data_IF_540603929818
#
_entry.id   IF_540603929818
#
_cell.length_a   1.000
_cell.length_b   1.000
_cell.length_c   1.000
_cell.angle_alpha   90.00
_cell.angle_beta   90.00
_cell.angle_gamma   90.00
#
_symmetry.space_group_name_H-M   'P 1'
#
loop_
_entity.id
_entity.type
_entity.pdbx_description
1 polymer ?
#
# COMPACT_ATOMS: atom_id res chain seq x y z
N UNK A 1 -16.16 15.18 11.19
CA UNK A 1 -15.16 13.91 10.49
C UNK A 1 -15.72 12.72 10.50
N UNK A 2 -16.70 12.55 9.50
CA UNK A 2 -17.61 11.24 9.33
C UNK A 2 -16.64 9.91 10.19
N UNK A 3 -17.04 9.40 10.69
CA UNK A 3 -16.57 8.02 11.81
C UNK A 3 -16.38 6.58 10.53
N UNK A 4 -16.98 6.92 9.18
CA UNK A 4 -16.23 6.28 7.76
C UNK A 4 -14.95 6.93 7.16
N UNK A 5 -14.99 8.15 7.43
CA UNK A 5 -13.63 8.56 7.15
C UNK A 5 -12.33 8.44 8.00
N UNK A 6 -12.87 8.11 9.43
CA UNK A 6 -11.29 7.50 10.36
C UNK A 6 -11.06 6.04 10.41
N UNK A 7 -11.86 5.89 9.76
CA UNK A 7 -11.99 3.98 9.39
C UNK A 7 -11.06 3.75 7.96
N UNK A 8 -11.48 4.38 7.07
CA UNK A 8 -10.82 4.96 5.85
C UNK A 8 -8.71 5.09 5.95
N UNK A 9 -9.18 6.35 6.92
CA UNK A 9 -7.53 7.19 7.03
C UNK A 9 -6.81 5.64 7.91
N UNK A 10 -6.91 4.80 8.87
CA UNK A 10 -6.50 3.41 9.84
C UNK A 10 -6.46 2.72 8.43
N UNK A 11 -7.17 2.81 7.51
CA UNK A 11 -6.98 1.53 6.84
C UNK A 11 -5.79 1.54 5.69
N UNK A 12 -5.61 3.14 5.61
CA UNK A 12 -4.16 3.93 4.81
C UNK A 12 -3.07 3.80 5.77
N UNK A 13 -3.49 3.93 7.02
CA UNK A 13 -2.30 3.77 8.03
C UNK A 13 -1.28 2.66 8.02
N UNK A 14 -2.48 1.53 8.87
CA UNK A 14 -2.17 -0.03 8.61
C UNK A 14 -1.39 -0.31 6.97
N UNK A 15 -1.96 -0.35 5.78
CA UNK A 15 -1.27 -0.56 4.45
C UNK A 15 -0.35 -0.08 4.31
N UNK A 16 0.47 1.40 4.75
CA UNK A 16 1.66 1.81 4.98
C UNK A 16 2.18 0.88 5.71
N UNK A 17 2.16 0.84 6.89
CA UNK A 17 2.76 0.35 8.31
C UNK A 17 3.02 -1.45 7.65
N UNK A 18 2.30 -2.11 6.95
CA UNK A 18 2.19 -3.30 6.36
C UNK A 18 3.29 -3.49 5.32
N UNK A 19 3.53 -1.88 4.32
CA UNK A 19 4.43 -2.44 3.34
C UNK A 19 6.22 -1.66 4.37
N UNK A 20 6.05 -1.25 5.53
CA UNK A 20 7.35 -0.48 5.87
C UNK A 20 7.79 -1.82 6.96
N UNK A 21 6.62 -2.41 7.16
CA UNK A 21 7.44 -4.06 8.03
C UNK A 21 8.11 -4.74 6.93
N UNK A 22 7.47 -5.14 5.92
CA UNK A 22 8.33 -5.81 4.89
C UNK A 22 9.49 -5.68 5.01
N UNK A 23 9.67 -4.30 4.70
CA UNK A 23 10.86 -3.72 4.41
C UNK A 23 12.02 -3.90 5.17
N UNK A 24 11.51 -3.48 6.84
CA UNK A 24 12.27 -3.89 8.16
C UNK A 24 12.79 -5.24 7.79
N UNK A 25 11.79 -6.38 7.34
CA UNK A 25 12.07 -8.02 7.28
C UNK A 25 13.05 -8.42 6.26
N UNK A 26 12.75 -7.79 5.32
CA UNK A 26 13.70 -8.05 4.30
C UNK A 26 15.41 -7.69 4.48
N UNK A 27 15.16 -6.45 5.28
CA UNK A 27 16.24 -6.10 6.21
C UNK A 27 17.39 -6.87 7.04
N UNK A 28 16.45 -7.64 7.92
CA UNK A 28 16.57 -8.07 9.20
C UNK A 28 17.20 -9.67 8.60
N UNK A 29 16.69 -9.99 8.00
CA UNK A 29 16.47 -11.47 7.49
C UNK A 29 17.68 -12.02 6.70
N UNK A 30 18.16 -10.92 6.01
CA UNK A 30 19.10 -10.99 5.08
C UNK A 30 18.79 -11.38 3.72
N UNK A 31 17.83 -10.79 3.09
CA UNK A 31 17.07 -11.56 1.58
C UNK A 31 17.61 -10.24 0.83
N UNK A 32 17.80 -9.02 1.26
CA UNK A 32 18.40 -8.26 0.66
C UNK A 32 19.80 -7.67 0.48
N UNK A 33 19.94 -7.27 -0.43
CA UNK A 33 21.53 -6.93 -0.72
C UNK A 33 21.47 -5.13 -0.84
N UNK A 34 21.87 -4.55 -0.85
CA UNK A 34 21.84 -2.97 -0.45
C UNK A 34 21.96 -2.63 -2.21
N UNK A 35 21.31 -1.66 -2.48
CA UNK A 35 21.22 -1.22 -3.97
C UNK A 35 20.76 -2.05 -5.01
N UNK A 36 20.22 -3.41 -4.41
CA UNK A 36 19.81 -4.43 -5.65
C UNK A 36 17.91 -4.84 -5.23
N UNK A 37 17.26 -4.44 -6.44
CA UNK A 37 16.18 -5.44 -6.68
C UNK A 37 16.10 -6.43 -7.09
N UNK A 38 15.65 -7.62 -6.79
CA UNK A 38 15.76 -9.05 -7.83
C UNK A 38 16.92 -9.34 -8.65
N UNK A 39 18.13 -9.19 -7.35
CA UNK A 39 19.37 -9.51 -7.84
C UNK A 39 19.87 -8.28 -9.15
N UNK A 40 19.26 -7.32 -9.17
CA UNK A 40 19.41 -6.03 -10.47
C UNK A 40 19.99 -4.63 -9.55
N UNK A 41 20.72 -4.21 -9.81
CA UNK A 41 21.32 -2.56 -9.38
C UNK A 41 20.25 -1.90 -10.35
N UNK A 42 19.73 -1.33 -8.75
CA UNK A 42 18.67 -0.27 -9.46
C UNK A 42 18.81 1.44 -9.92
N UNK A 43 18.61 2.06 -10.65
CA UNK A 43 19.27 3.10 -11.55
C UNK A 43 18.56 4.24 -10.37
N UNK A 44 18.81 5.41 -10.65
CA UNK A 44 18.51 6.87 -9.44
C UNK A 44 16.85 6.73 -10.09
N UNK A 45 16.59 6.55 -11.21
CA UNK A 45 15.48 6.96 -11.79
C UNK A 45 14.44 5.83 -11.55
N UNK A 46 14.75 4.58 -11.04
CA UNK A 46 14.02 3.55 -10.53
C UNK A 46 13.75 3.68 -9.02
N UNK A 47 14.58 4.34 -8.17
CA UNK A 47 14.40 5.06 -6.78
C UNK A 47 13.39 5.57 -6.44
N UNK A 48 13.70 6.93 -7.56
CA UNK A 48 12.16 7.89 -7.67
C UNK A 48 10.96 7.43 -8.20
N UNK A 49 10.94 6.96 -8.69
CA UNK A 49 9.91 5.69 -9.37
C UNK A 49 9.05 4.86 -8.16
N UNK A 50 9.94 4.67 -7.52
CA UNK A 50 9.18 3.98 -6.15
C UNK A 50 8.99 4.99 -5.25
N UNK A 51 9.84 5.73 -4.55
CA UNK A 51 9.69 6.44 -4.07
C UNK A 51 7.93 7.74 -4.05
N UNK A 52 7.82 8.00 -5.59
CA UNK A 52 6.65 8.22 -6.51
C UNK A 52 5.35 7.61 -5.87
N UNK A 53 5.61 5.71 -6.40
CA UNK A 53 4.72 5.09 -5.97
C UNK A 53 4.22 5.24 -4.51
N UNK A 54 5.21 4.78 -3.66
CA UNK A 54 5.19 4.66 -2.42
C UNK A 54 4.52 5.64 -1.63
N UNK A 55 5.11 6.85 -1.96
CA UNK A 55 4.09 8.49 -1.55
C UNK A 55 2.44 8.23 -1.55
N UNK A 56 1.82 7.62 -2.59
CA UNK A 56 0.80 7.23 -2.93
C UNK A 56 0.04 7.21 -1.65
N UNK A 57 0.00 5.84 -1.21
CA UNK A 57 -0.84 5.63 0.48
C UNK A 57 -0.49 6.69 1.76
N UNK A 58 0.94 7.35 1.61
CA UNK A 58 0.54 8.37 2.21
C UNK A 58 -0.20 9.18 1.78
N UNK A 59 0.17 10.09 0.92
CA UNK A 59 -1.00 10.89 0.46
C UNK A 59 -2.45 10.67 0.75
N UNK A 60 -2.93 9.55 0.56
CA UNK A 60 -4.15 9.42 0.61
C UNK A 60 -4.53 9.16 2.36
N UNK A 61 -3.76 8.98 3.19
CA UNK A 61 -3.98 9.32 4.81
C UNK A 61 -4.32 11.02 4.50
N UNK A 62 -3.58 11.86 4.29
CA UNK A 62 -4.46 13.31 3.84
C UNK A 62 -5.44 13.42 2.89
N UNK A 63 -5.92 13.23 1.81
CA UNK A 63 -6.60 13.25 0.99
C UNK A 63 -7.89 12.01 1.69
N UNK A 64 -7.97 11.81 2.47
CA UNK A 64 -8.96 10.77 3.07
C UNK A 64 -8.95 11.59 4.02
N UNK A 65 -8.73 12.75 4.67
CA UNK A 65 -9.35 13.58 5.83
C UNK A 65 -9.65 15.35 5.43
N UNK A 66 -9.12 14.97 4.24
CA UNK A 66 -9.43 16.56 3.65
C UNK A 66 -10.70 16.56 2.32
N UNK A 67 -10.91 15.49 1.76
CA UNK A 67 -11.57 15.74 0.68
C UNK A 67 -13.16 14.95 1.14
N UNK A 68 -14.17 15.71 0.39
CA UNK A 68 -15.40 15.40 0.62
C UNK A 68 -16.25 14.35 -0.41
N UNK A 69 -17.26 14.34 0.23
CA UNK A 69 -18.23 13.38 -0.59
C UNK A 69 -19.12 13.96 -2.06
N UNK A 70 -18.89 13.38 -2.82
CA UNK A 70 -18.46 12.05 -3.56
C UNK A 70 -17.16 11.88 -3.87
N UNK A 71 -16.59 12.93 -3.88
CA UNK A 71 -14.78 12.26 -4.22
C UNK A 71 -14.34 11.74 -3.71
N UNK A 72 -13.79 11.73 -2.37
CA UNK A 72 -13.35 10.81 -1.39
C UNK A 72 -13.83 9.46 -1.48
N UNK A 73 -15.02 9.07 -1.97
CA UNK A 73 -15.42 7.60 -1.93
C UNK A 73 -14.76 7.41 -2.87
N UNK A 74 -14.81 7.62 -4.08
CA UNK A 74 -13.86 7.24 -5.40
C UNK A 74 -12.79 7.17 -5.67
N UNK A 75 -12.00 8.53 -4.84
CA UNK A 75 -10.33 8.12 -4.68
C UNK A 75 -10.31 7.06 -3.77
N UNK A 76 -10.78 6.90 -2.62
CA UNK A 76 -10.30 5.54 -2.20
C UNK A 76 -11.07 4.54 -2.90
N UNK A 77 -11.66 4.25 -3.59
CA UNK A 77 -11.83 2.81 -4.34
C UNK A 77 -10.83 2.80 -5.32
N UNK A 78 -11.00 3.85 -6.30
CA UNK A 78 -9.57 3.95 -7.64
C UNK A 78 -8.62 2.89 -6.72
N UNK A 79 -8.15 4.15 -5.75
CA UNK A 79 -6.44 4.01 -5.25
C UNK A 79 -6.23 2.41 -5.00
N UNK A 80 -7.41 2.31 -4.25
CA UNK A 80 -7.15 0.68 -3.63
C UNK A 80 -7.62 -0.46 -4.27
N UNK A 81 -8.36 -0.40 -5.67
CA UNK A 81 -8.13 -1.14 -6.88
C UNK A 81 -7.04 -1.17 -7.24
N UNK A 82 -6.16 0.01 -7.43
CA UNK A 82 -4.73 0.14 -8.44
C UNK A 82 -4.01 -0.65 -7.21
N UNK A 83 -3.65 -0.85 -5.94
CA UNK A 83 -2.74 -1.01 -5.57
C UNK A 83 -3.07 -2.73 -4.89
N UNK A 84 -4.44 -3.29 -4.97
CA UNK A 84 -4.64 -4.39 -4.86
C UNK A 84 -4.08 -5.05 -6.05
N UNK A 85 -4.53 -4.79 -7.61
CA UNK A 85 -3.83 -5.29 -8.64
C UNK A 85 -2.35 -5.25 -8.98
N UNK A 86 -1.81 -4.10 -7.74
CA UNK A 86 -0.43 -3.47 -7.91
C UNK A 86 0.01 -5.29 -7.45
N UNK A 87 -0.22 -5.38 -5.85
CA UNK A 87 0.57 -5.93 -5.15
C UNK A 87 -0.22 -7.70 -5.49
N UNK A 88 -1.27 -7.91 -6.38
CA UNK A 88 -1.58 -9.18 -6.67
C UNK A 88 -0.31 -9.90 -7.83
N UNK A 89 -0.11 -8.68 -9.01
CA UNK A 89 0.86 -8.83 -10.13
C UNK A 89 2.71 -9.28 -9.36
N UNK A 90 2.45 -8.67 -8.03
CA UNK A 90 3.71 -8.43 -6.87
C UNK A 90 4.27 -9.82 -6.81
N UNK A 91 2.75 -10.53 -6.04
CA UNK A 91 2.97 -11.92 -4.85
C UNK A 91 4.03 -12.68 -5.58
N UNK A 92 3.73 -13.38 -6.89
CA UNK A 92 5.09 -14.23 -7.51
C UNK A 92 6.69 -14.01 -7.31
N UNK A 93 6.86 -12.97 -7.29
CA UNK A 93 8.00 -12.17 -6.99
C UNK A 93 8.78 -12.28 -5.64
N UNK A 94 7.65 -12.67 -5.16
CA UNK A 94 8.67 -12.77 -3.68
C UNK A 94 8.94 -13.99 -2.78
N UNK A 95 10.24 -14.32 -2.52
CA UNK A 95 10.44 -15.91 -2.41
C UNK A 95 10.06 -16.02 -0.27
N UNK A 96 10.30 -15.00 -0.13
CA UNK A 96 10.12 -15.33 1.92
C UNK A 96 8.56 -15.19 1.92
N UNK A 97 8.13 -16.33 3.21
CA UNK A 97 6.98 -16.41 3.82
C UNK A 97 6.21 -15.36 4.21
N UNK A 98 7.41 -14.59 4.63
CA UNK A 98 6.76 -13.49 5.55
C UNK A 98 6.31 -12.17 4.45
N UNK A 99 6.52 -12.00 3.28
CA UNK A 99 6.46 -11.00 2.39
C UNK A 99 4.87 -11.46 1.99
N UNK A 100 4.80 -12.64 1.86
CA UNK A 100 3.51 -13.51 1.07
C UNK A 100 2.74 -13.04 1.87
N UNK A 101 2.91 -13.54 3.47
CA UNK A 101 1.85 -13.28 4.33
C UNK A 101 1.52 -11.76 4.52
N UNK A 102 2.57 -10.90 4.77
CA UNK A 102 2.35 -9.35 4.33
C UNK A 102 1.56 -9.13 3.47
N UNK A 103 1.75 -9.77 1.80
CA UNK A 103 1.35 -8.92 0.98
C UNK A 103 0.05 -9.61 0.90
N UNK A 104 -0.55 -11.01 1.50
CA UNK A 104 -1.62 -11.02 1.57
C UNK A 104 -2.61 -10.12 2.62
N UNK A 105 -2.23 -10.08 3.67
CA UNK A 105 -3.08 -8.99 4.62
C UNK A 105 -3.33 -7.86 4.15
N UNK A 106 -2.04 -6.95 2.94
CA UNK A 106 -2.49 -5.98 2.43
C UNK A 106 -3.44 -6.17 1.77
N UNK A 107 -3.81 -7.05 0.99
CA UNK A 107 -4.72 -6.78 -0.06
C UNK A 107 -6.18 -7.41 0.34
N UNK A 108 -6.11 -7.97 1.85
CA UNK A 108 -7.34 -7.85 2.74
C UNK A 108 -7.46 -6.46 2.90
N UNK A 109 -6.75 -6.08 3.17
CA UNK A 109 -7.08 -4.22 3.50
C UNK A 109 -7.16 -3.22 2.43
N UNK A 110 -6.72 -3.62 1.24
CA UNK A 110 -7.48 -2.89 0.37
C UNK A 110 -9.03 -3.05 -0.55
N UNK A 111 -9.04 -4.49 -0.05
CA UNK A 111 -10.81 -5.02 -0.10
C UNK A 111 -11.37 -4.34 1.06
N UNK A 112 -11.08 -4.03 2.43
CA UNK A 112 -11.52 -3.76 2.91
C UNK A 112 -12.04 -1.66 3.51
N UNK A 113 -11.19 -1.12 2.39
CA UNK A 113 -11.05 0.31 1.76
C UNK A 113 -12.09 0.24 1.35
N UNK A 114 -11.97 -0.75 -0.03
CA UNK A 114 -12.85 -0.36 -1.02
C UNK A 114 -14.41 -0.69 -0.43
N UNK A 115 -14.55 -1.63 0.26
CA UNK A 115 -15.89 -2.00 0.93
C UNK A 115 -16.46 -1.01 2.18
N UNK A 116 -15.43 -0.61 2.55
CA UNK A 116 -16.29 0.65 4.10
C UNK A 116 -16.53 2.32 2.61
N UNK A 117 -15.61 2.51 1.61
CA UNK A 117 -15.83 3.79 0.75
C UNK A 117 -16.75 3.33 -0.10
N UNK A 118 -17.74 2.08 -0.29
CA UNK A 118 -18.87 1.71 -1.50
C UNK A 118 -19.72 1.71 -0.02
N UNK A 119 -19.74 1.31 0.85
CA UNK A 119 -21.02 1.67 1.90
C UNK A 119 -21.21 3.23 2.68
N UNK A 120 -19.94 3.98 1.98
CA UNK A 120 -20.03 5.81 2.56
C UNK A 120 -21.43 6.44 1.69
N UNK A 121 -22.71 6.47 1.75
CA UNK A 121 -23.33 7.32 1.79
C UNK A 121 -22.91 8.52 1.69
#
# INVERSE_FOLDING_TARGET
MDAIQIKLTALWVALMLIYLLGDVLRIFSGDFKPGEIMGTQVSQTVWLGIAVLMVTPILMILLTLMLDQPINRWVNIIVAIFWFGFNLLGLPSFPGLYDRFLLVVSLAFNVLTVWYAWQWD
#
